data_IF_783209936057
#
_entry.id   IF_783209936057
#
_cell.length_a   1.000
_cell.length_b   1.000
_cell.length_c   1.000
_cell.angle_alpha   90.00
_cell.angle_beta   90.00
_cell.angle_gamma   90.00
#
_symmetry.space_group_name_H-M   'P 1'
#
loop_
_entity.id
_entity.type
_entity.pdbx_description
1 polymer ?
#
# COMPACT_ATOMS: atom_id res chain seq x y z
N UNK A 1 7.97 -30.25 -6.19
CA UNK A 1 8.68 -29.18 -4.68
C UNK A 1 7.47 -27.82 -4.42
N UNK A 2 7.21 -27.77 -3.50
CA UNK A 2 6.02 -27.33 -3.35
C UNK A 2 5.52 -25.81 -3.84
N UNK A 3 4.36 -25.74 -4.25
CA UNK A 3 3.96 -24.15 -4.83
C UNK A 3 3.39 -23.91 -3.16
N UNK A 4 3.73 -23.18 -2.40
CA UNK A 4 3.40 -22.68 -1.37
C UNK A 4 2.55 -21.77 -1.64
N UNK A 5 1.35 -21.97 -1.83
CA UNK A 5 -0.18 -20.70 -1.83
C UNK A 5 0.25 -19.84 -0.96
N UNK A 6 0.99 -18.61 -1.74
CA UNK A 6 1.36 -17.25 -0.38
C UNK A 6 -0.25 -16.90 -0.16
N UNK A 7 -0.68 -17.01 0.72
CA UNK A 7 -1.22 -16.56 1.64
C UNK A 7 -1.43 -14.66 1.62
N UNK A 8 -1.69 -14.69 0.71
CA UNK A 8 -2.16 -12.55 0.61
C UNK A 8 -3.28 -12.60 1.13
N UNK A 9 -2.40 -12.50 2.39
CA UNK A 9 -2.78 -11.28 3.54
C UNK A 9 -3.91 -10.07 3.20
N UNK A 10 -5.57 -10.24 2.69
CA UNK A 10 -6.15 -8.90 2.32
C UNK A 10 -5.58 -8.00 3.51
N UNK A 11 -5.25 -6.93 3.21
CA UNK A 11 -5.34 -5.44 3.93
C UNK A 11 -6.85 -5.08 3.88
N UNK A 12 -6.99 -4.84 5.57
CA UNK A 12 -8.38 -4.29 5.20
C UNK A 12 -7.94 -2.59 5.83
N UNK A 13 -9.05 -1.62 5.39
CA UNK A 13 -8.64 -0.27 5.57
C UNK A 13 -9.22 -0.70 7.41
N UNK A 14 -8.09 0.73 8.41
CA UNK A 14 -8.91 0.29 9.45
C UNK A 14 -9.53 1.52 10.02
N UNK A 15 -10.22 2.49 8.89
CA UNK A 15 -11.58 3.20 8.87
C UNK A 15 -13.03 2.48 8.78
N UNK A 16 -12.93 2.01 7.42
CA UNK A 16 -14.04 1.40 6.79
C UNK A 16 -13.82 -0.20 6.88
N UNK A 17 -13.30 -0.67 7.34
CA UNK A 17 -12.96 -1.97 7.54
C UNK A 17 -13.01 -2.85 6.18
N UNK A 18 -12.59 -2.30 5.03
CA UNK A 18 -13.03 -2.54 3.74
C UNK A 18 -11.70 -3.06 3.03
N UNK A 19 -11.37 -4.41 2.52
CA UNK A 19 -10.70 -4.80 1.92
C UNK A 19 -9.79 -3.84 0.35
N UNK A 20 -8.97 -3.78 1.34
CA UNK A 20 -7.42 -2.98 -0.12
C UNK A 20 -6.44 -3.93 -0.45
N UNK A 21 -6.42 -3.49 -1.63
CA UNK A 21 -5.18 -3.97 -2.59
C UNK A 21 -4.00 -3.84 -1.63
N UNK A 22 -3.62 -4.79 -1.50
CA UNK A 22 -1.60 -4.97 -1.40
C UNK A 22 -1.19 -4.68 -2.14
N UNK A 23 -0.42 -3.24 -1.65
CA UNK A 23 0.50 -2.68 -2.44
C UNK A 23 1.97 -2.52 -2.23
N UNK A 24 3.16 -2.70 -2.86
CA UNK A 24 4.43 -2.10 -3.02
C UNK A 24 4.74 -1.22 -3.27
N UNK A 25 4.99 -0.40 -1.49
CA UNK A 25 5.64 0.77 -0.69
C UNK A 25 7.53 0.55 -1.15
N UNK A 26 8.20 1.68 -1.59
CA UNK A 26 9.57 1.47 -1.22
C UNK A 26 9.97 2.63 -0.48
N UNK A 27 10.46 2.14 0.54
CA UNK A 27 11.53 3.36 1.52
C UNK A 27 12.58 3.09 1.21
N UNK A 28 13.33 4.36 1.37
CA UNK A 28 14.64 4.59 1.45
C UNK A 28 15.32 3.98 2.34
N UNK A 29 16.31 3.30 2.67
CA UNK A 29 17.12 3.13 4.06
C UNK A 29 18.33 2.67 3.69
N UNK A 30 19.58 4.28 4.25
CA UNK A 30 20.85 3.50 4.16
C UNK A 30 21.57 3.35 2.64
N UNK A 31 20.78 4.18 1.72
CA UNK A 31 21.35 4.54 0.43
C UNK A 31 20.46 3.42 -0.53
N UNK A 32 19.88 2.28 -0.17
CA UNK A 32 18.69 1.28 -0.55
C UNK A 32 17.32 1.76 -0.55
N UNK A 33 16.88 1.51 -1.73
CA UNK A 33 15.81 1.39 -1.87
C UNK A 33 14.81 -0.42 -1.16
N UNK A 34 13.95 -0.21 -0.40
CA UNK A 34 13.48 -1.15 -0.10
C UNK A 34 12.22 -1.43 0.19
N UNK A 35 11.54 -2.56 -1.01
CA UNK A 35 10.22 -3.25 -0.78
C UNK A 35 9.69 -3.32 0.30
N UNK A 36 8.70 -2.78 0.72
CA UNK A 36 7.83 -3.14 1.59
C UNK A 36 6.41 -3.22 1.20
N UNK A 37 5.19 -4.71 1.71
CA UNK A 37 4.45 -4.80 1.40
C UNK A 37 3.70 -4.40 2.46
N UNK A 38 2.49 -3.24 1.86
CA UNK A 38 1.21 -2.83 3.25
C UNK A 38 0.34 -3.07 2.69
N UNK A 39 -0.92 -2.20 3.21
CA UNK A 39 -2.06 -1.84 3.13
C UNK A 39 -2.11 -0.64 1.85
N UNK A 40 -2.52 -0.78 0.25
CA UNK A 40 -2.62 -0.01 -0.14
C UNK A 40 -4.05 1.04 -0.59
N UNK A 41 -4.02 1.75 -0.77
CA UNK A 41 -4.74 3.17 -1.06
C UNK A 41 -6.23 2.74 -1.05
N UNK A 42 -6.76 3.21 0.11
CA UNK A 42 -8.48 2.79 0.41
C UNK A 42 -9.66 3.03 -0.86
N UNK A 43 -10.04 2.64 -1.82
CA UNK A 43 -10.47 2.53 -2.95
C UNK A 43 -12.65 3.00 -2.41
N UNK A 44 -12.53 3.05 -1.21
CA UNK A 44 -14.18 3.60 -0.80
C UNK A 44 -13.93 4.82 -0.93
N UNK A 45 -15.17 5.84 -1.47
CA UNK A 45 -15.61 7.02 -1.60
C UNK A 45 -15.81 7.54 -0.44
N UNK A 46 -16.79 6.50 0.06
CA UNK A 46 -17.59 7.17 1.09
C UNK A 46 -16.62 7.17 1.99
N UNK A 47 -15.35 6.34 2.36
CA UNK A 47 -14.28 6.21 3.67
C UNK A 47 -13.99 7.77 3.93
N UNK A 48 -14.06 8.17 5.05
CA UNK A 48 -12.87 9.61 5.11
C UNK A 48 -11.46 9.46 5.20
N UNK A 49 -11.25 8.26 4.86
CA UNK A 49 -9.66 7.71 4.39
C UNK A 49 -9.66 7.28 3.22
N UNK A 50 -10.57 7.96 2.25
CA UNK A 50 -10.85 7.19 0.96
C UNK A 50 -9.35 8.10 0.57
N UNK A 51 -8.32 7.44 -0.23
CA UNK A 51 -7.23 7.58 -0.92
C UNK A 51 -7.16 6.79 -2.87
N UNK A 52 -8.24 7.26 -3.63
CA UNK A 52 -7.25 6.88 -4.64
C UNK A 52 -5.94 7.15 -5.01
N UNK A 53 -5.00 6.42 -4.83
CA UNK A 53 -3.54 6.49 -4.39
C UNK A 53 -3.29 7.65 -5.22
N UNK A 54 -2.19 8.45 -3.95
CA UNK A 54 -2.14 9.52 -3.86
C UNK A 54 -1.19 9.85 -4.99
N UNK A 55 -0.93 11.10 -5.76
CA UNK A 55 0.07 12.05 -5.93
C UNK A 55 1.51 11.25 -5.48
N UNK A 56 2.07 10.93 -6.61
CA UNK A 56 3.32 10.29 -6.82
C UNK A 56 4.18 11.49 -6.23
N UNK A 57 4.20 12.37 -4.95
CA UNK A 57 5.26 13.17 -4.74
C UNK A 57 6.18 13.38 -5.44
N UNK A 58 5.60 13.81 -6.66
CA UNK A 58 6.98 14.97 -7.13
C UNK A 58 8.17 15.69 -6.22
N UNK A 59 9.16 14.56 -6.27
CA UNK A 59 10.32 15.74 -5.53
C UNK A 59 10.10 16.71 -5.73
N UNK A 60 9.60 18.08 -4.91
CA UNK A 60 9.62 19.22 -5.00
C UNK A 60 10.96 19.37 -4.76
N UNK A 61 12.04 19.67 -5.86
CA UNK A 61 13.60 20.15 -6.28
C UNK A 61 13.28 21.64 -5.63
N UNK A 62 13.57 22.11 -4.82
CA UNK A 62 14.22 23.07 -4.08
C UNK A 62 15.51 22.79 -3.44
#
# INVERSE_FOLDING_TARGET
MVKAKRETEAYECPTCKESVPAAVHRRKTLGAYVPAWGPGACQNRDCPDFRLEPDRKRPSAH
#
